data_IF_462877763785
#
_entry.id   IF_462877763785
#
_cell.length_a   1.000
_cell.length_b   1.000
_cell.length_c   1.000
_cell.angle_alpha   90.00
_cell.angle_beta   90.00
_cell.angle_gamma   90.00
#
_symmetry.space_group_name_H-M   'P 1'
#
loop_
_entity.id
_entity.type
_entity.pdbx_description
1 polymer ?
#
# COMPACT_ATOMS: atom_id res chain seq x y z
N UNK A 1 -38.07 -6.18 -36.11
CA UNK A 1 -37.94 -4.51 -35.33
C UNK A 1 -38.04 -4.50 -33.80
N UNK A 2 -37.54 -5.64 -32.66
CA UNK A 2 -37.59 -5.33 -31.72
C UNK A 2 -35.93 -5.53 -30.98
N UNK A 3 -35.42 -6.65 -31.94
CA UNK A 3 -34.03 -6.48 -31.78
C UNK A 3 -33.50 -5.47 -32.52
N UNK A 4 -33.10 -4.75 -33.56
CA UNK A 4 -33.15 -3.69 -33.67
C UNK A 4 -33.06 -2.79 -32.93
N UNK A 5 -34.02 -2.62 -32.73
CA UNK A 5 -34.32 -0.91 -31.40
C UNK A 5 -33.44 -1.42 -30.59
N UNK A 6 -33.23 -2.41 -29.53
CA UNK A 6 -32.36 -3.08 -29.03
C UNK A 6 -30.47 -2.75 -29.12
N UNK A 7 -30.29 -3.30 -30.47
CA UNK A 7 -29.22 -3.32 -31.19
C UNK A 7 -28.59 -1.51 -31.47
N UNK A 8 -29.39 -1.01 -31.68
CA UNK A 8 -29.45 0.43 -31.80
C UNK A 8 -28.90 1.41 -30.48
N UNK A 9 -30.01 0.73 -29.60
CA UNK A 9 -29.88 1.30 -28.39
C UNK A 9 -28.28 0.74 -27.74
N UNK A 10 -27.86 -0.33 -27.30
CA UNK A 10 -26.67 -0.61 -27.48
C UNK A 10 -25.93 -0.27 -27.89
N UNK A 11 -25.92 0.05 -28.82
CA UNK A 11 -24.27 1.09 -30.41
C UNK A 11 -24.63 2.79 -29.61
N UNK A 12 -25.83 2.91 -29.38
CA UNK A 12 -25.75 4.02 -28.89
C UNK A 12 -24.60 4.58 -27.25
N UNK A 13 -25.44 3.85 -26.51
CA UNK A 13 -24.80 3.16 -24.87
C UNK A 13 -23.25 3.39 -25.38
N UNK A 14 -22.17 2.11 -25.88
CA UNK A 14 -21.42 1.56 -26.51
C UNK A 14 -20.59 2.78 -26.91
N UNK A 15 -21.18 3.90 -27.60
CA UNK A 15 -20.74 4.84 -28.08
C UNK A 15 -20.40 6.15 -26.55
N UNK A 16 -21.59 6.33 -25.83
CA UNK A 16 -21.27 7.27 -24.83
C UNK A 16 -20.14 6.49 -23.68
N UNK A 17 -20.12 5.01 -23.92
CA UNK A 17 -19.31 4.53 -22.18
C UNK A 17 -17.52 4.63 -23.48
N UNK A 18 -17.28 4.60 -24.59
CA UNK A 18 -16.68 4.91 -25.52
C UNK A 18 -15.83 6.43 -25.62
N UNK A 19 -16.46 7.63 -25.72
CA UNK A 19 -16.24 8.83 -25.25
C UNK A 19 -16.04 8.96 -24.34
N UNK A 20 -16.29 8.49 -22.65
CA UNK A 20 -16.38 8.95 -21.92
C UNK A 20 -14.97 7.86 -21.60
N UNK A 21 -14.72 6.82 -21.68
CA UNK A 21 -13.44 6.37 -21.14
C UNK A 21 -11.91 7.16 -22.28
N UNK A 22 -12.36 8.00 -23.63
CA UNK A 22 -11.34 9.07 -23.87
C UNK A 22 -10.95 9.76 -23.45
N UNK A 23 -11.72 10.33 -22.92
CA UNK A 23 -12.01 11.72 -21.97
C UNK A 23 -10.70 10.98 -20.74
N UNK A 24 -11.38 9.93 -19.83
CA UNK A 24 -10.71 9.92 -18.80
C UNK A 24 -8.82 9.53 -19.21
N UNK A 25 -8.94 8.69 -19.95
CA UNK A 25 -8.02 8.37 -20.97
C UNK A 25 -6.74 9.61 -20.80
N UNK A 26 -7.26 10.34 -22.10
CA UNK A 26 -6.27 12.14 -22.13
C UNK A 26 -6.23 12.08 -20.73
N UNK A 27 -7.40 12.11 -19.91
CA UNK A 27 -7.11 13.17 -18.41
C UNK A 27 -5.35 12.43 -17.89
N UNK A 28 -5.92 11.71 -17.94
CA UNK A 28 -4.42 10.46 -16.99
C UNK A 28 -3.55 10.50 -17.71
N UNK A 29 -3.14 10.65 -19.04
CA UNK A 29 -2.28 10.91 -19.71
C UNK A 29 -1.17 12.20 -19.58
N UNK A 30 -2.25 12.81 -19.73
CA UNK A 30 -1.93 14.17 -18.89
C UNK A 30 -1.14 14.77 -17.19
N UNK A 31 -1.84 13.68 -16.88
CA UNK A 31 -1.48 13.76 -15.32
C UNK A 31 0.10 12.87 -15.22
N UNK A 32 0.37 11.80 -16.00
CA UNK A 32 1.47 11.23 -15.82
C UNK A 32 2.21 12.15 -16.44
N UNK A 33 2.30 13.12 -17.76
CA UNK A 33 3.20 13.37 -18.00
C UNK A 33 3.09 14.88 -17.20
N UNK A 34 2.78 15.21 -16.44
CA UNK A 34 2.64 16.49 -15.29
C UNK A 34 3.91 15.91 -14.40
N UNK A 35 3.48 14.58 -13.64
CA UNK A 35 4.10 13.78 -12.99
C UNK A 35 5.67 13.84 -13.33
N UNK A 36 5.84 12.90 -14.44
CA UNK A 36 7.22 13.09 -15.43
C UNK A 36 8.00 14.28 -15.33
N UNK A 37 7.37 15.24 -15.47
CA UNK A 37 7.99 16.81 -15.53
C UNK A 37 7.98 17.55 -14.33
N UNK A 38 7.12 17.11 -13.04
CA UNK A 38 7.77 17.54 -11.77
C UNK A 38 8.65 16.59 -11.33
N UNK A 39 8.98 15.52 -11.31
CA UNK A 39 10.08 14.55 -11.32
C UNK A 39 11.61 15.03 -11.94
N UNK A 40 11.69 15.29 -12.88
CA UNK A 40 12.68 15.65 -14.04
C UNK A 40 12.96 16.81 -13.61
N UNK A 41 11.86 17.89 -13.12
CA UNK A 41 12.60 19.32 -12.62
C UNK A 41 13.09 19.57 -10.78
N UNK A 42 12.49 18.65 -10.38
CA UNK A 42 12.30 18.44 -9.00
C UNK A 42 13.87 17.95 -8.30
N UNK A 43 14.63 17.75 -9.29
CA UNK A 43 15.81 17.04 -9.03
C UNK A 43 16.88 17.88 -9.16
N UNK A 44 16.66 19.44 -9.62
CA UNK A 44 17.66 20.07 -9.76
C UNK A 44 18.19 21.24 -8.58
N UNK A 45 16.94 21.57 -7.65
CA UNK A 45 17.24 22.12 -6.49
C UNK A 45 17.18 21.89 -5.11
N UNK A 46 18.45 21.37 -5.41
CA UNK A 46 19.06 20.41 -3.61
C UNK A 46 20.85 20.69 -4.05
N UNK A 47 21.29 20.99 -4.59
CA UNK A 47 22.62 20.88 -4.00
C UNK A 47 23.12 22.06 -3.13
N UNK A 48 23.01 21.95 -2.19
CA UNK A 48 23.44 22.55 -0.79
C UNK A 48 23.87 21.61 0.15
N UNK A 49 25.23 21.15 0.63
CA UNK A 49 25.60 21.28 1.94
C UNK A 49 24.93 19.83 3.07
N UNK A 50 25.89 18.98 3.03
CA UNK A 50 26.18 17.60 3.66
C UNK A 50 26.16 18.07 5.09
N UNK A 51 25.45 16.40 5.42
CA UNK A 51 25.27 16.46 6.68
C UNK A 51 24.75 14.95 7.30
N UNK A 52 25.11 13.67 7.33
CA UNK A 52 24.82 12.94 8.55
C UNK A 52 23.06 12.46 9.28
N UNK A 53 23.27 10.83 9.09
CA UNK A 53 23.69 10.08 9.47
C UNK A 53 22.41 9.23 9.66
N UNK A 54 22.73 8.33 9.96
CA UNK A 54 21.70 7.17 10.34
C UNK A 54 21.05 7.60 11.77
N UNK A 55 19.26 7.52 12.35
CA UNK A 55 19.07 7.43 13.26
C UNK A 55 17.87 6.90 12.64
N UNK A 56 17.87 5.37 12.66
CA UNK A 56 16.56 4.80 12.94
C UNK A 56 16.56 4.54 14.61
N UNK A 57 15.97 5.68 15.49
CA UNK A 57 15.91 5.24 16.81
C UNK A 57 14.24 5.83 17.44
N UNK A 58 13.44 4.84 17.48
CA UNK A 58 12.64 5.32 18.80
C UNK A 58 11.78 6.07 18.92
N UNK A 59 10.65 5.73 18.53
CA UNK A 59 8.85 5.84 19.31
C UNK A 59 8.71 7.57 19.89
N UNK A 60 7.46 8.29 19.45
CA UNK A 60 7.01 8.72 19.39
C UNK A 60 5.41 8.74 19.19
N UNK A 61 4.22 8.42 19.92
CA UNK A 61 3.08 8.57 19.87
C UNK A 61 2.65 9.25 18.05
N UNK A 62 1.81 8.87 17.52
CA UNK A 62 0.37 9.50 17.27
C UNK A 62 0.13 10.00 15.95
N UNK A 63 0.81 9.43 14.99
CA UNK A 63 0.65 10.17 13.69
C UNK A 63 0.11 9.10 13.00
N UNK A 64 -1.14 8.61 12.44
CA UNK A 64 -1.58 7.73 11.42
C UNK A 64 -0.55 7.79 9.75
N UNK A 65 0.15 7.43 10.45
CA UNK A 65 1.14 7.12 8.53
C UNK A 65 0.40 6.82 7.57
N UNK A 66 0.10 7.69 6.68
CA UNK A 66 -0.35 7.63 5.48
C UNK A 66 0.55 6.32 4.56
N UNK A 67 -0.49 5.36 4.17
CA UNK A 67 -0.26 4.62 3.49
C UNK A 67 0.75 4.65 2.32
N UNK A 68 2.00 5.00 2.97
CA UNK A 68 2.99 4.44 1.82
C UNK A 68 3.27 3.26 1.73
N UNK A 69 2.53 3.21 0.50
CA UNK A 69 3.01 1.97 -0.51
C UNK A 69 4.76 1.80 -1.12
N UNK A 70 5.65 1.72 -0.01
CA UNK A 70 6.93 1.15 -0.11
C UNK A 70 6.98 -0.17 -0.94
N UNK A 71 7.88 -0.31 -2.30
CA UNK A 71 7.87 -1.28 -2.54
C UNK A 71 9.02 -2.36 -2.24
N UNK A 72 8.03 -3.26 -1.43
CA UNK A 72 9.27 -4.14 -1.26
C UNK A 72 9.93 -4.98 -1.68
N UNK A 73 11.21 -5.26 -1.93
CA UNK A 73 11.69 -5.93 -2.52
C UNK A 73 11.58 -7.50 -2.07
N UNK A 74 10.91 -8.60 -2.66
CA UNK A 74 11.21 -9.98 -2.20
C UNK A 74 12.10 -10.49 -1.76
N UNK A 75 13.71 -10.66 -2.37
CA UNK A 75 14.60 -10.90 -2.22
C UNK A 75 15.37 -10.09 -1.22
N UNK A 76 15.24 -8.90 -0.26
CA UNK A 76 15.15 -8.24 0.75
C UNK A 76 14.53 -8.42 1.81
N UNK A 77 13.46 -9.41 1.89
CA UNK A 77 12.26 -9.35 2.83
C UNK A 77 13.29 -10.19 4.20
N UNK A 78 13.90 -9.39 5.00
CA UNK A 78 14.21 -9.85 6.52
C UNK A 78 12.45 -10.35 6.99
N UNK A 79 12.53 -11.24 7.76
CA UNK A 79 10.92 -11.31 8.27
C UNK A 79 11.13 -10.49 9.54
N UNK A 80 11.01 -9.56 9.00
CA UNK A 80 10.35 -7.89 10.69
C UNK A 80 9.47 -8.26 10.95
N UNK A 81 8.73 -9.89 11.66
CA UNK A 81 7.12 -9.47 11.92
C UNK A 81 7.30 -9.11 13.97
N UNK A 82 5.96 -8.64 14.43
CA UNK A 82 6.93 -8.85 15.88
C UNK A 82 6.34 -9.90 16.82
N UNK A 83 7.68 -9.52 17.96
CA UNK A 83 8.47 -10.57 18.67
C UNK A 83 7.19 -11.24 19.07
N UNK A 84 7.14 -12.28 19.32
CA UNK A 84 6.35 -13.60 20.44
C UNK A 84 6.43 -13.03 21.98
N UNK A 85 5.51 -12.59 22.51
CA UNK A 85 5.50 -11.88 23.56
C UNK A 85 5.81 -13.20 24.98
N UNK A 86 5.64 -14.62 24.25
CA UNK A 86 5.48 -15.37 24.96
C UNK A 86 7.03 -15.81 25.58
N UNK A 87 7.88 -15.83 23.99
CA UNK A 87 9.19 -16.30 24.58
C UNK A 87 10.50 -15.43 23.85
N UNK A 88 9.86 -14.03 23.33
CA UNK A 88 10.53 -12.87 23.00
C UNK A 88 11.74 -13.53 22.18
N UNK A 89 11.88 -15.05 21.54
CA UNK A 89 12.93 -15.50 20.44
C UNK A 89 12.38 -15.65 19.00
N UNK A 90 11.07 -15.87 18.79
CA UNK A 90 10.40 -15.95 17.63
C UNK A 90 9.63 -14.96 16.86
N UNK A 91 9.16 -14.82 15.84
CA UNK A 91 8.33 -14.18 15.46
C UNK A 91 6.70 -14.67 15.44
N UNK A 92 6.33 -13.64 16.41
CA UNK A 92 4.66 -13.79 16.22
C UNK A 92 3.78 -14.24 14.77
N UNK A 93 3.37 -15.29 15.33
CA UNK A 93 2.34 -16.33 13.62
C UNK A 93 1.05 -16.14 13.84
N UNK A 94 0.92 -16.44 15.23
CA UNK A 94 -0.78 -16.62 15.37
C UNK A 94 -1.18 -15.20 16.09
N UNK A 95 -2.77 -15.03 15.68
CA UNK A 95 -3.67 -13.91 15.88
C UNK A 95 -5.06 -14.53 16.87
N UNK A 96 -4.75 -14.10 18.24
CA UNK A 96 -4.91 -14.67 19.51
C UNK A 96 -7.22 -13.98 18.78
N UNK A 97 -7.77 -15.29 19.57
CA UNK A 97 -9.13 -14.85 19.09
C UNK A 97 -9.93 -14.49 20.75
N UNK A 98 -10.70 -13.69 21.07
CA UNK A 98 -11.64 -12.45 20.50
C UNK A 98 -10.71 -11.63 19.63
N UNK A 99 -9.67 -10.89 20.81
CA UNK A 99 -9.35 -9.61 20.60
C UNK A 99 -8.72 -9.38 19.74
N UNK A 100 -7.82 -10.17 18.50
CA UNK A 100 -7.30 -10.01 17.39
C UNK A 100 -5.85 -9.51 17.56
N UNK A 101 -5.49 -9.80 18.54
CA UNK A 101 -3.52 -9.50 18.47
C UNK A 101 -2.99 -11.26 18.11
N UNK A 102 -1.80 -9.99 17.05
CA UNK A 102 -0.99 -11.23 16.48
C UNK A 102 0.43 -10.83 17.71
N UNK A 103 0.26 -11.94 18.76
CA UNK A 103 1.50 -11.56 19.30
C UNK A 103 1.78 -13.17 19.68
N UNK A 104 1.98 -13.65 19.82
CA UNK A 104 2.28 -15.15 20.10
C UNK A 104 2.60 -15.89 18.79
N UNK A 105 4.06 -16.94 19.06
CA UNK A 105 4.46 -18.27 17.67
C UNK A 105 3.75 -18.93 17.74
N UNK A 106 3.85 -20.08 17.21
CA UNK A 106 2.92 -21.62 17.25
C UNK A 106 3.36 -21.92 18.33
N UNK A 107 5.10 -22.39 19.01
CA UNK A 107 4.99 -22.88 20.23
C UNK A 107 4.22 -22.23 21.22
N UNK A 108 3.85 -21.47 21.34
CA UNK A 108 3.45 -20.22 22.60
C UNK A 108 2.22 -20.53 22.67
N UNK A 109 1.32 -20.62 21.35
CA UNK A 109 0.12 -20.91 21.13
C UNK A 109 -0.86 -21.29 22.48
N UNK A 110 -0.20 -22.71 22.45
CA UNK A 110 -0.78 -23.90 23.70
C UNK A 110 -0.47 -24.19 25.00
N UNK A 111 0.52 -22.20 25.31
CA UNK A 111 0.48 -22.06 26.68
C UNK A 111 -0.45 -20.71 27.22
N UNK A 112 -0.90 -19.72 25.97
CA UNK A 112 -1.77 -18.77 26.50
C UNK A 112 -3.51 -19.08 26.06
N UNK A 113 -4.00 -18.79 26.90
CA UNK A 113 -5.77 -19.42 26.33
C UNK A 113 -6.12 -17.65 26.45
N UNK A 114 -5.18 -16.27 26.77
CA UNK A 114 -6.24 -15.12 26.49
C UNK A 114 -4.91 -14.55 25.47
N UNK A 115 -5.00 -13.41 25.25
CA UNK A 115 -3.98 -12.61 25.09
C UNK A 115 -2.95 -12.09 25.97
N UNK A 116 -1.60 -12.46 25.83
CA UNK A 116 -0.78 -11.48 26.63
C UNK A 116 -0.56 -9.86 26.49
#
# INVERSE_FOLDING_TARGET
MELESRAAHLRTEMQLWQAKAKEQEATAISLQNQLHHAMMNGGAENRGEEGCGLSCALGVEGQAEDAESGYIDPDRVVISGPKCKGCEKRVASVVVLPCRHLCVCNECDTHFRVCP
#
